data_IF_833213504911
#
_entry.id   IF_833213504911
#
_cell.length_a   1.000
_cell.length_b   1.000
_cell.length_c   1.000
_cell.angle_alpha   90.00
_cell.angle_beta   90.00
_cell.angle_gamma   90.00
#
_symmetry.space_group_name_H-M   'P 1'
#
loop_
_entity.id
_entity.type
_entity.pdbx_description
1 polymer ?
#
# COMPACT_ATOMS: atom_id res chain seq x y z
N UNK A 1 -13.39 10.93 -6.56
CA UNK A 1 -12.63 10.17 -6.12
C UNK A 1 -11.57 10.25 -5.10
N UNK A 2 -11.48 8.56 -4.35
CA UNK A 2 -10.45 9.20 -3.34
C UNK A 2 -9.95 7.97 -3.47
N UNK A 3 -8.30 7.97 -2.66
CA UNK A 3 -7.41 6.81 -2.38
C UNK A 3 -6.57 6.74 -0.96
N UNK A 4 -5.69 5.94 -1.05
CA UNK A 4 -4.79 5.60 0.61
C UNK A 4 -3.95 6.11 0.38
N UNK A 5 -3.19 6.96 0.24
CA UNK A 5 -1.33 7.23 0.18
C UNK A 5 -0.54 6.79 1.81
N UNK A 6 0.56 7.28 2.14
CA UNK A 6 1.68 6.47 2.69
C UNK A 6 1.66 8.10 3.50
N UNK A 7 1.73 8.13 4.95
CA UNK A 7 1.72 9.16 5.47
C UNK A 7 2.96 10.25 5.07
N UNK A 8 4.16 9.46 4.95
CA UNK A 8 5.50 10.19 4.17
C UNK A 8 4.58 10.98 3.18
N UNK A 9 4.39 10.85 2.00
CA UNK A 9 3.78 11.09 1.03
C UNK A 9 3.11 12.71 1.33
N UNK A 10 2.11 12.46 2.42
CA UNK A 10 1.60 14.04 2.85
C UNK A 10 2.41 14.66 3.16
N UNK A 11 3.98 14.66 3.72
CA UNK A 11 4.93 15.62 3.87
C UNK A 11 5.42 16.78 2.88
N UNK A 12 5.12 15.62 1.56
CA UNK A 12 6.23 16.18 0.35
C UNK A 12 5.86 17.45 0.10
N UNK A 13 6.09 18.49 -0.01
CA UNK A 13 5.47 19.70 -0.82
C UNK A 13 4.75 19.71 -2.02
N UNK A 14 3.70 20.38 -2.30
CA UNK A 14 2.63 20.42 -3.27
C UNK A 14 2.20 19.04 -3.43
N UNK A 15 3.25 18.10 -3.40
CA UNK A 15 2.44 16.64 -3.75
C UNK A 15 1.39 16.09 -2.52
N UNK A 16 1.65 16.61 -2.03
CA UNK A 16 0.66 15.82 -0.35
C UNK A 16 -0.47 16.86 -0.33
N UNK A 17 0.26 18.14 -0.32
CA UNK A 17 -1.52 18.68 -0.78
C UNK A 17 -2.33 18.72 -1.69
N UNK A 18 -1.65 18.26 -2.94
CA UNK A 18 -2.56 18.10 -4.51
C UNK A 18 -3.12 16.74 -4.21
N UNK A 19 -2.70 15.71 -3.12
CA UNK A 19 -3.47 14.87 -3.00
C UNK A 19 -4.32 14.43 -2.10
N UNK A 20 -4.11 15.74 -1.05
CA UNK A 20 -5.07 15.65 0.02
C UNK A 20 -6.75 16.42 -0.65
N UNK A 21 -6.39 17.59 -1.45
CA UNK A 21 -7.35 18.08 -2.54
C UNK A 21 -7.99 17.18 -3.22
N UNK A 22 -7.76 15.38 -3.61
CA UNK A 22 -7.68 15.00 -4.72
C UNK A 22 -8.88 14.18 -3.35
N UNK A 23 -8.82 14.40 -2.36
CA UNK A 23 -9.55 13.64 -1.33
C UNK A 23 -8.72 12.15 -1.01
N UNK A 24 -7.29 11.80 -1.29
CA UNK A 24 -6.88 10.91 -0.39
C UNK A 24 -6.59 10.96 1.18
N UNK A 25 -6.65 9.67 1.31
CA UNK A 25 -6.41 10.10 3.58
C UNK A 25 -5.05 9.19 3.01
N UNK A 26 -4.46 9.83 4.49
CA UNK A 26 -3.23 9.45 4.47
C UNK A 26 -3.08 8.26 6.13
N UNK A 27 -2.48 7.66 5.72
CA UNK A 27 -2.03 6.36 6.45
C UNK A 27 -0.63 5.96 7.09
N UNK A 28 -0.75 5.43 8.12
CA UNK A 28 0.34 4.89 8.66
C UNK A 28 0.45 3.43 9.14
N UNK A 29 0.92 3.08 7.90
CA UNK A 29 1.14 1.59 7.51
C UNK A 29 1.52 0.62 8.82
N UNK A 30 2.60 1.22 9.71
CA UNK A 30 2.97 0.64 11.04
C UNK A 30 2.54 0.45 12.17
N UNK A 31 1.16 0.67 12.74
CA UNK A 31 -0.01 0.38 13.80
C UNK A 31 -0.60 0.14 12.84
N UNK A 32 -1.20 -0.64 12.55
CA UNK A 32 -2.96 -1.22 12.46
C UNK A 32 -4.47 -1.00 12.90
N UNK A 33 -4.01 -0.51 14.51
CA UNK A 33 -4.96 0.14 14.45
C UNK A 33 -5.26 1.51 14.16
N UNK A 34 -4.14 2.32 14.06
CA UNK A 34 -4.37 3.24 13.72
C UNK A 34 -4.70 3.71 12.37
N UNK A 35 -4.33 2.72 11.55
CA UNK A 35 -4.37 2.56 9.96
C UNK A 35 -6.13 2.33 10.04
N UNK A 36 -6.91 1.29 11.14
CA UNK A 36 -8.18 1.19 10.57
C UNK A 36 -8.84 2.45 11.04
N UNK A 37 -8.77 3.29 12.52
CA UNK A 37 -9.38 4.62 12.58
C UNK A 37 -8.77 5.54 11.60
N UNK A 38 -7.93 5.86 10.85
CA UNK A 38 -7.34 6.27 9.69
C UNK A 38 -8.58 6.41 8.43
N UNK A 39 -9.15 5.42 8.27
CA UNK A 39 -9.82 4.82 7.24
C UNK A 39 -11.49 5.50 7.60
N UNK A 40 -11.43 5.79 8.74
CA UNK A 40 -12.86 5.86 9.43
C UNK A 40 -13.82 7.12 8.49
N UNK A 41 -13.03 7.99 7.85
CA UNK A 41 -13.29 9.23 7.20
C UNK A 41 -13.51 8.31 5.45
N UNK A 42 -13.24 7.82 5.38
CA UNK A 42 -13.22 6.66 3.66
C UNK A 42 -14.36 6.25 3.87
N UNK A 43 -14.90 5.61 5.03
CA UNK A 43 -16.27 4.40 5.04
C UNK A 43 -17.32 5.77 5.07
N UNK A 44 -17.22 7.48 5.61
CA UNK A 44 -18.15 8.03 5.89
C UNK A 44 -18.15 8.72 4.47
N UNK A 45 -17.04 9.03 4.03
CA UNK A 45 -17.30 9.40 2.04
C UNK A 45 -17.87 7.80 1.62
N UNK A 46 -17.99 7.22 1.29
CA UNK A 46 -18.65 6.10 0.63
C UNK A 46 -19.51 6.00 0.89
N UNK A 47 -20.30 6.27 2.24
CA UNK A 47 -21.61 6.03 2.72
C UNK A 47 -22.53 7.03 2.27
N UNK A 48 -21.83 8.72 2.87
CA UNK A 48 -22.33 9.61 2.80
C UNK A 48 -22.50 9.97 1.30
N UNK A 49 -20.92 10.47 0.48
CA UNK A 49 -20.64 11.14 -0.33
C UNK A 49 -21.01 10.19 -1.95
N UNK A 50 -21.36 8.48 -1.43
CA UNK A 50 -21.68 7.68 -2.71
C UNK A 50 -20.15 7.84 -3.25
N UNK A 51 -18.89 8.16 -2.60
CA UNK A 51 -17.63 8.00 -3.02
C UNK A 51 -16.91 6.81 -3.42
N UNK A 52 -16.49 6.27 -4.68
CA UNK A 52 -15.71 5.30 -5.41
C UNK A 52 -14.44 5.50 -4.75
N UNK A 53 -13.60 4.65 -4.09
CA UNK A 53 -12.33 4.60 -3.60
C UNK A 53 -11.46 3.40 -4.37
N UNK A 54 -10.69 3.72 -4.76
CA UNK A 54 -9.66 2.90 -5.69
C UNK A 54 -8.25 2.45 -5.08
N UNK A 55 -7.83 1.29 -4.58
CA UNK A 55 -7.23 0.70 -3.74
C UNK A 55 -6.38 -0.32 -4.10
N UNK A 56 -4.81 -0.34 -4.33
CA UNK A 56 -4.35 -1.63 -4.94
C UNK A 56 -3.95 -2.10 -3.64
N UNK A 57 -4.41 -3.71 -3.52
CA UNK A 57 -4.42 -4.32 -2.44
C UNK A 57 -3.14 -4.94 -2.52
N UNK A 58 -2.26 -4.91 -2.50
CA UNK A 58 -0.89 -5.07 -2.60
C UNK A 58 -0.25 -4.53 -1.31
N UNK A 59 -0.72 -3.11 -1.80
CA UNK A 59 0.09 -2.18 -0.95
C UNK A 59 1.41 -1.61 -1.60
N UNK A 60 2.13 -2.05 -2.22
CA UNK A 60 3.18 -1.53 -3.17
C UNK A 60 3.25 -2.19 -4.24
N UNK A 61 4.42 -1.72 -5.11
CA UNK A 61 4.81 -1.88 -6.30
C UNK A 61 5.87 -2.94 -6.66
N UNK A 62 5.39 -4.26 -7.32
CA UNK A 62 6.48 -5.35 -6.87
C UNK A 62 7.70 -5.44 -8.18
N UNK A 63 8.93 -5.52 -8.38
CA UNK A 63 9.44 -5.88 -9.56
C UNK A 63 9.44 -7.00 -9.74
N UNK A 64 8.42 -7.74 -9.17
CA UNK A 64 7.82 -9.39 -10.05
C UNK A 64 6.66 -8.81 -10.76
N UNK A 65 6.22 -9.43 -11.91
CA UNK A 65 5.37 -9.43 -12.67
C UNK A 65 3.87 -10.43 -11.87
N UNK A 66 4.06 -11.06 -10.92
CA UNK A 66 3.77 -11.98 -9.98
C UNK A 66 2.65 -11.43 -8.96
N UNK A 67 1.37 -11.07 -9.22
CA UNK A 67 0.37 -10.64 -7.93
C UNK A 67 1.51 -11.22 -6.32
N UNK A 68 1.55 -10.27 -5.82
CA UNK A 68 1.73 -10.32 -4.11
C UNK A 68 0.77 -10.94 -3.09
N UNK A 69 0.89 -10.95 -1.97
CA UNK A 69 0.12 -10.95 -1.12
C UNK A 69 -0.69 -9.76 -0.84
N UNK A 70 -2.13 -9.88 -0.78
CA UNK A 70 -3.24 -8.94 -0.74
C UNK A 70 -3.33 -8.63 0.82
N UNK A 71 -2.55 -7.20 0.77
CA UNK A 71 -3.29 -6.52 2.36
C UNK A 71 -4.61 -6.33 2.71
N UNK A 72 -5.59 -6.38 3.68
CA UNK A 72 -6.38 -6.86 4.53
C UNK A 72 -7.49 -5.02 4.44
N UNK A 73 -6.39 -3.99 4.18
CA UNK A 73 -7.38 -2.66 4.72
C UNK A 73 -8.32 -2.47 3.74
N UNK A 74 -8.23 -2.92 2.20
CA UNK A 74 -8.90 -2.64 1.47
C UNK A 74 -10.48 -3.20 1.46
N UNK A 75 -10.08 -4.18 2.33
CA UNK A 75 -11.31 -5.62 2.56
C UNK A 75 -12.20 -5.10 4.25
N UNK A 76 -11.36 -4.19 4.90
CA UNK A 76 -11.58 -4.14 6.01
C UNK A 76 -12.75 -2.78 5.33
N UNK A 77 -12.34 -1.72 5.00
CA UNK A 77 -12.64 -0.62 4.43
C UNK A 77 -13.83 -1.48 3.46
N UNK A 78 -13.91 -2.30 2.65
CA UNK A 78 -15.30 -2.38 1.95
C UNK A 78 -16.80 -3.20 3.18
N UNK A 79 -16.15 -3.91 4.02
CA UNK A 79 -16.68 -4.96 5.11
C UNK A 79 -17.04 -3.70 5.58
N UNK A 80 -16.69 -2.20 6.13
CA UNK A 80 -16.98 -1.50 6.87
C UNK A 80 -18.20 -0.80 6.64
N UNK A 81 -17.99 -0.40 4.97
CA UNK A 81 -18.47 0.17 4.43
C UNK A 81 -19.83 -0.30 3.87
N UNK A 82 -19.77 -1.01 3.93
CA UNK A 82 -20.97 -2.02 2.93
C UNK A 82 -21.50 -2.40 1.51
N UNK A 83 -20.19 -2.15 1.32
CA UNK A 83 -20.23 -1.82 0.07
C UNK A 83 -19.70 -3.16 -0.75
N UNK A 84 -20.14 -3.56 -2.28
CA UNK A 84 -19.22 -4.17 -3.17
C UNK A 84 -17.67 -3.68 -3.68
N UNK A 85 -17.12 -4.66 -3.72
CA UNK A 85 -15.63 -4.89 -4.14
C UNK A 85 -15.52 -4.94 -5.54
N UNK A 86 -15.01 -3.86 -6.74
CA UNK A 86 -15.50 -4.36 -8.01
C UNK A 86 -13.36 -4.51 -8.55
N UNK A 87 -13.22 -5.90 -8.34
CA UNK A 87 -11.41 -6.23 -9.02
C UNK A 87 -11.50 -5.76 -10.29
N UNK A 88 -9.75 -5.12 -10.15
CA UNK A 88 -9.94 -4.15 -11.45
C UNK A 88 -8.34 -4.85 -11.99
N UNK A 89 -8.29 -5.57 -12.64
CA UNK A 89 -6.69 -6.44 -13.37
C UNK A 89 -6.22 -5.91 -14.19
N UNK A 90 -4.97 -5.06 -14.15
CA UNK A 90 -4.62 -4.45 -14.95
C UNK A 90 -2.80 -5.55 -14.99
N UNK A 91 -3.23 -5.39 -16.50
CA UNK A 91 -1.96 -6.83 -16.77
C UNK A 91 -0.27 -6.55 -17.24
N UNK A 92 -0.26 -5.06 -17.44
CA UNK A 92 0.79 -4.74 -17.56
C UNK A 92 1.62 -3.44 -16.74
N UNK A 93 0.95 -3.07 -15.81
CA UNK A 93 1.55 -1.90 -14.85
C UNK A 93 2.58 -1.71 -15.21
N UNK A 94 3.66 -2.37 -14.77
CA UNK A 94 4.66 -2.69 -14.43
C UNK A 94 5.52 -1.86 -15.90
N UNK A 95 4.86 -2.33 -16.92
CA UNK A 95 5.56 -1.54 -18.50
C UNK A 95 5.57 0.23 -18.30
N UNK A 96 4.25 0.44 -17.78
CA UNK A 96 3.85 1.60 -17.95
C UNK A 96 4.90 2.04 -16.48
N UNK A 97 4.94 1.99 -15.52
CA UNK A 97 5.77 2.64 -14.12
C UNK A 97 6.70 1.55 -13.37
N UNK A 98 7.58 1.38 -13.99
CA UNK A 98 8.65 0.20 -13.31
C UNK A 98 8.57 1.28 -11.73
N UNK A 99 9.23 -0.57 -10.97
CA UNK A 99 9.53 0.11 -9.36
C UNK A 99 10.99 0.73 -8.86
N UNK A 100 11.11 1.75 -8.82
CA UNK A 100 12.27 1.93 -8.68
C UNK A 100 12.52 3.52 -9.71
N UNK A 101 12.01 3.43 -10.60
CA UNK A 101 12.17 4.41 -11.83
C UNK A 101 11.08 5.71 -11.67
N UNK A 102 11.18 6.76 -11.79
CA UNK A 102 10.11 7.67 -12.15
C UNK A 102 9.93 8.33 -13.68
N UNK A 103 10.15 7.60 -14.53
CA UNK A 103 9.47 8.06 -15.34
C UNK A 103 8.71 6.79 -16.03
N UNK A 104 7.35 7.60 -15.96
CA UNK A 104 6.44 6.76 -17.15
C UNK A 104 6.47 6.41 -18.62
N UNK A 105 6.33 5.21 -19.02
CA UNK A 105 6.85 4.58 -20.34
C UNK A 105 5.69 4.64 -21.28
N UNK A 106 5.23 4.38 -22.27
CA UNK A 106 4.06 5.02 -23.63
C UNK A 106 4.11 3.34 -23.47
N UNK A 107 2.99 2.83 -22.98
CA UNK A 107 2.20 1.40 -23.59
C UNK A 107 1.39 0.91 -23.89
N UNK A 108 0.66 0.22 -24.31
CA UNK A 108 -0.26 -0.56 -24.31
C UNK A 108 -1.37 -1.10 -23.09
N UNK A 109 -1.54 -0.64 -22.34
CA UNK A 109 -2.57 -1.42 -20.71
C UNK A 109 -3.57 -1.85 -21.52
N UNK A 110 -3.70 -3.25 -21.08
CA UNK A 110 -5.06 -3.89 -21.02
C UNK A 110 -5.56 -3.67 -19.07
N UNK A 111 -6.87 -4.03 -19.14
CA UNK A 111 -7.43 -3.48 -17.70
C UNK A 111 -8.63 -4.43 -18.43
N UNK A 112 -8.82 -5.65 -16.93
CA UNK A 112 -10.19 -6.31 -17.47
C UNK A 112 -10.61 -5.95 -15.76
N UNK A 113 -12.40 -5.32 -16.11
CA UNK A 113 -12.99 -5.24 -14.80
C UNK A 113 -14.13 -6.50 -14.48
N UNK A 114 -13.58 -7.38 -13.09
CA UNK A 114 -14.26 -8.25 -13.21
C UNK A 114 -15.16 -8.26 -12.55
N UNK A 115 -16.34 -9.40 -11.87
CA UNK A 115 -17.81 -8.97 -11.74
C UNK A 115 -17.46 -8.55 -9.96
N UNK A 116 -18.86 -7.81 -9.93
CA UNK A 116 -18.88 -7.32 -8.42
C UNK A 116 -18.50 -8.25 -7.27
N UNK A 117 -17.61 -8.01 -6.05
CA UNK A 117 -18.08 -9.29 -5.06
C UNK A 117 -19.03 -8.65 -3.95
N UNK A 118 -19.69 -9.61 -3.55
CA UNK A 118 -20.37 -9.13 -2.41
C UNK A 118 -19.76 -9.10 -0.97
N UNK A 119 -20.06 -8.29 -0.41
CA UNK A 119 -19.31 -7.92 0.78
C UNK A 119 -19.99 -7.80 2.50
N UNK A 120 -21.42 -8.19 2.07
CA UNK A 120 -22.90 -8.13 2.33
C UNK A 120 -22.13 -8.92 4.06
N UNK A 121 -22.10 -9.95 3.51
CA UNK A 121 -21.88 -11.76 4.96
C UNK A 121 -20.27 -11.19 5.11
N UNK A 122 -19.57 -10.52 5.05
CA UNK A 122 -18.25 -10.76 5.46
C UNK A 122 -18.02 -10.23 7.11
N UNK A 123 -17.06 -11.09 7.84
CA UNK A 123 -17.02 -10.99 9.22
C UNK A 123 -15.38 -10.55 9.55
N UNK A 124 -14.87 -9.51 10.32
CA UNK A 124 -13.86 -9.90 10.75
C UNK A 124 -13.20 -11.35 11.05
N UNK A 125 -13.65 -12.72 11.20
CA UNK A 125 -13.16 -13.73 11.34
C UNK A 125 -12.95 -14.50 10.03
N UNK A 126 -14.07 -14.18 8.42
CA UNK A 126 -14.00 -14.85 7.38
C UNK A 126 -13.23 -13.66 7.07
N UNK A 127 -12.27 -12.82 6.93
CA UNK A 127 -11.78 -11.73 5.99
C UNK A 127 -11.18 -12.41 5.37
N UNK A 128 -10.08 -13.03 5.96
CA UNK A 128 -8.75 -14.33 5.66
C UNK A 128 -9.36 -15.01 4.24
N UNK A 129 -10.19 -15.43 4.58
CA UNK A 129 -10.52 -16.58 3.60
C UNK A 129 -11.04 -15.53 2.02
N UNK A 130 -11.98 -14.65 2.27
CA UNK A 130 -11.82 -13.84 1.19
C UNK A 130 -10.99 -12.40 0.50
N UNK A 131 -10.16 -12.27 1.44
CA UNK A 131 -9.15 -11.76 0.72
C UNK A 131 -8.21 -12.62 -0.02
N UNK A 132 -8.38 -14.18 0.22
CA UNK A 132 -7.71 -14.97 -0.60
C UNK A 132 -8.75 -15.72 -1.77
N UNK A 133 -9.51 -15.56 -1.69
CA UNK A 133 -10.87 -15.67 -2.83
C UNK A 133 -10.78 -14.57 -4.10
N UNK A 134 -10.64 -13.05 -3.11
CA UNK A 134 -10.75 -11.88 -4.40
C UNK A 134 -8.88 -12.29 -4.95
N UNK A 135 -8.17 -12.30 -4.18
CA UNK A 135 -6.74 -12.55 -4.48
C UNK A 135 -6.91 -13.93 -5.68
N UNK A 136 -7.12 -14.81 -5.77
CA UNK A 136 -7.61 -16.02 -6.47
C UNK A 136 -8.31 -15.62 -8.17
N UNK A 137 -8.88 -14.71 -7.81
CA UNK A 137 -9.56 -13.88 -8.96
C UNK A 137 -8.68 -13.65 -9.73
N UNK A 138 -7.81 -12.47 -9.47
CA UNK A 138 -6.69 -11.30 -9.95
C UNK A 138 -5.56 -12.77 -10.41
N UNK A 139 -5.34 -13.68 -9.90
CA UNK A 139 -4.62 -14.97 -10.52
C UNK A 139 -4.96 -15.22 -12.04
N UNK A 140 -6.06 -15.86 -11.51
CA UNK A 140 -7.06 -16.70 -12.71
C UNK A 140 -6.92 -15.80 -13.88
N UNK A 141 -7.03 -14.22 -13.69
CA UNK A 141 -7.37 -13.15 -14.71
C UNK A 141 -5.98 -13.40 -15.61
N UNK A 142 -5.12 -12.94 -14.90
CA UNK A 142 -3.52 -13.09 -15.33
C UNK A 142 -2.54 -14.28 -15.77
N UNK A 143 -3.49 -15.30 -15.49
CA UNK A 143 -3.07 -16.68 -15.88
C UNK A 143 -1.64 -17.03 -14.87
N UNK A 144 -1.95 -16.93 -14.01
CA UNK A 144 -1.07 -16.82 -12.42
C UNK A 144 -1.35 -18.49 -11.71
N UNK A 145 -0.08 -18.85 -11.73
CA UNK A 145 -0.14 -20.04 -10.19
C UNK A 145 -0.44 -19.43 -9.18
N UNK A 146 -1.36 -20.09 -8.21
CA UNK A 146 -0.99 -19.62 -6.62
C UNK A 146 0.23 -20.49 -5.98
N UNK A 147 1.34 -19.30 -6.53
CA UNK A 147 2.61 -19.80 -5.33
C UNK A 147 2.06 -19.29 -4.05
N UNK A 148 2.74 -20.43 -3.51
CA UNK A 148 2.48 -20.39 -1.65
C UNK A 148 3.11 -18.62 -1.22
N UNK A 149 2.62 -17.97 -0.49
CA UNK A 149 3.58 -16.68 -0.21
C UNK A 149 4.79 -16.97 0.16
N UNK A 150 5.98 -16.05 -0.66
CA UNK A 150 7.15 -16.22 0.18
C UNK A 150 7.40 -16.30 1.94
N UNK A 151 7.83 -16.67 2.58
CA UNK A 151 8.00 -17.05 4.19
C UNK A 151 8.56 -15.56 4.38
N UNK A 152 7.69 -14.98 5.22
CA UNK A 152 7.75 -13.64 6.14
C UNK A 152 8.57 -13.72 6.31
N UNK A 153 9.56 -12.64 5.81
CA UNK A 153 10.73 -12.37 5.53
C UNK A 153 11.03 -11.62 7.37
N UNK A 154 11.74 -12.55 8.18
CA UNK A 154 11.89 -12.29 9.30
C UNK A 154 12.35 -11.10 9.91
N UNK A 155 11.95 -10.05 10.60
CA UNK A 155 12.73 -9.07 10.56
C UNK A 155 14.14 -8.89 11.18
N UNK A 156 15.02 -8.77 9.86
CA UNK A 156 15.96 -8.78 10.17
C UNK A 156 16.80 -7.68 11.34
N UNK A 157 17.20 -8.40 12.33
CA UNK A 157 17.80 -8.34 13.45
C UNK A 157 18.43 -6.67 13.11
N UNK A 158 18.02 -5.77 13.85
CA UNK A 158 18.63 -4.32 13.70
C UNK A 158 20.37 -4.23 13.77
N UNK A 159 21.08 -4.29 12.80
CA UNK A 159 23.13 -3.93 13.30
C UNK A 159 22.81 -2.87 14.19
N UNK A 160 23.53 -3.23 15.18
CA UNK A 160 24.03 -2.68 16.37
C UNK A 160 24.73 -0.86 15.74
N UNK A 161 24.47 0.60 15.72
CA UNK A 161 24.57 1.44 15.87
C UNK A 161 25.96 1.23 16.27
N UNK A 162 26.93 1.64 15.32
CA UNK A 162 28.49 1.68 15.72
C UNK A 162 28.65 3.25 16.34
N UNK A 163 28.97 3.05 17.76
CA UNK A 163 29.24 4.98 18.06
C UNK A 163 30.20 5.25 17.35
N UNK A 164 29.56 6.93 17.20
CA UNK A 164 30.90 7.70 16.62
C UNK A 164 31.97 7.74 17.31
N UNK A 165 33.23 7.24 17.04
CA UNK A 165 34.95 7.87 17.45
C UNK A 165 34.75 9.17 18.26
N UNK A 166 35.17 9.24 19.17
CA UNK A 166 35.46 10.98 19.90
C UNK A 166 36.53 11.22 19.02
N UNK A 167 36.12 12.55 18.83
CA UNK A 167 37.43 13.37 18.03
C UNK A 167 38.62 14.12 19.50
N UNK A 168 39.56 13.20 19.13
CA UNK A 168 40.64 13.87 20.01
C UNK A 168 41.04 15.35 19.46
N UNK A 169 41.21 15.97 20.68
CA UNK A 169 41.78 17.62 20.87
C UNK A 169 42.96 17.59 20.15
N UNK A 170 43.32 18.16 19.72
CA UNK A 170 44.67 19.01 19.61
C UNK A 170 45.31 19.46 20.71
N UNK A 171 46.63 19.23 21.51
CA UNK A 171 47.19 19.22 22.44
C UNK A 171 48.07 20.70 21.55
N UNK A 172 47.93 21.55 22.85
CA UNK A 172 48.21 23.26 22.67
C UNK A 172 49.97 22.74 22.98
N UNK A 173 50.68 23.36 21.55
CA UNK A 173 52.12 23.30 21.96
C UNK A 173 52.32 24.59 23.01
N UNK A 174 52.52 24.89 24.02
CA UNK A 174 53.48 26.38 24.76
C UNK A 174 54.90 26.31 23.61
N UNK A 175 55.02 27.36 23.63
CA UNK A 175 56.24 27.95 23.33
C UNK A 175 57.11 28.90 24.31
N UNK A 176 57.84 28.40 24.57
CA UNK A 176 58.78 29.62 25.71
C UNK A 176 60.06 29.82 24.65
N UNK A 177 60.52 30.75 25.15
CA UNK A 177 61.13 31.89 24.25
C UNK A 177 60.88 33.65 24.76
#
# INVERSE_FOLDING_TARGET
MGGIGKKEIRDIPVLGKIMEMAGTVFVDRKNTSDAIKAMEPLVEAIRKDRRSICIAPEGTRTLSPKVGPFKKGAFHLAMQAGVPIVPIVIHNAGDVAPKNEFVMRPAKVRVDVLPPVDTSEWTPKTLTSHVAEVRAMFLKALGQEDDPAPPKKMKSEAKPKSKPAAKAKPAKKKAAG
#
